data_IF_332728335827
#
_entry.id   IF_332728335827
#
_cell.length_a   1.000
_cell.length_b   1.000
_cell.length_c   1.000
_cell.angle_alpha   90.00
_cell.angle_beta   90.00
_cell.angle_gamma   90.00
#
_symmetry.space_group_name_H-M   'P 1'
#
loop_
_entity.id
_entity.type
_entity.pdbx_description
1 polymer ?
#
# COMPACT_ATOMS: atom_id res chain seq x y z
N UNK A 1 -27.32 44.25 -20.09
CA UNK A 1 -28.34 42.75 -19.38
C UNK A 1 -27.63 41.75 -20.22
N UNK A 2 -27.31 40.50 -19.60
CA UNK A 2 -26.65 39.54 -19.63
C UNK A 2 -27.07 38.71 -20.70
N UNK A 3 -25.92 37.66 -21.77
CA UNK A 3 -26.62 36.61 -22.36
C UNK A 3 -26.90 35.69 -21.75
N UNK A 4 -27.56 34.39 -22.90
CA UNK A 4 -28.09 33.31 -22.07
C UNK A 4 -26.77 31.91 -22.18
N UNK A 5 -26.50 31.21 -21.12
CA UNK A 5 -25.90 29.95 -21.24
C UNK A 5 -26.08 29.13 -22.25
N UNK A 6 -24.91 28.87 -22.73
CA UNK A 6 -24.94 27.29 -23.76
C UNK A 6 -24.58 26.74 -22.88
N UNK A 7 -25.21 25.44 -22.93
CA UNK A 7 -24.82 24.23 -22.37
C UNK A 7 -24.28 23.26 -22.71
N UNK A 8 -22.98 22.80 -22.89
CA UNK A 8 -22.54 21.33 -23.93
C UNK A 8 -22.01 20.48 -22.72
N UNK A 9 -23.04 19.56 -22.70
CA UNK A 9 -22.61 18.21 -22.04
C UNK A 9 -21.92 17.47 -22.94
N UNK A 10 -20.87 16.82 -22.60
CA UNK A 10 -19.84 16.23 -22.83
C UNK A 10 -19.51 14.39 -22.07
N UNK A 11 -20.01 13.37 -22.16
CA UNK A 11 -19.49 12.65 -22.05
C UNK A 11 -18.98 11.54 -23.13
N UNK A 12 -17.84 11.78 -22.23
CA UNK A 12 -16.81 10.29 -22.99
C UNK A 12 -16.41 9.31 -22.31
N UNK A 13 -17.38 7.94 -22.43
CA UNK A 13 -17.00 6.37 -22.22
C UNK A 13 -16.02 6.18 -22.61
N UNK A 14 -14.88 5.77 -22.35
CA UNK A 14 -14.08 4.78 -23.15
C UNK A 14 -13.48 3.32 -22.29
N UNK A 15 -13.32 2.58 -23.07
CA UNK A 15 -13.80 1.76 -23.35
C UNK A 15 -12.05 0.37 -22.90
N UNK A 16 -12.15 -0.15 -22.13
CA UNK A 16 -10.78 -1.25 -21.78
C UNK A 16 -10.08 -1.64 -23.00
N UNK A 17 -8.54 -2.01 -22.24
CA UNK A 17 -8.26 -3.20 -23.51
C UNK A 17 -7.41 -4.04 -22.46
N UNK A 18 -7.74 -5.63 -22.28
CA UNK A 18 -6.96 -6.92 -21.91
C UNK A 18 -5.76 -6.79 -21.68
N UNK A 19 -5.89 -7.36 -20.45
CA UNK A 19 -4.13 -8.05 -19.97
C UNK A 19 -3.87 -8.98 -21.36
N UNK A 20 -2.41 -9.21 -21.63
CA UNK A 20 -1.98 -10.42 -21.73
C UNK A 20 -1.41 -11.28 -20.74
N UNK A 21 -1.81 -12.33 -20.35
CA UNK A 21 -1.54 -13.63 -19.38
C UNK A 21 -0.45 -14.17 -20.03
N UNK A 22 0.49 -14.52 -19.54
CA UNK A 22 1.76 -15.23 -19.94
C UNK A 22 2.19 -16.71 -19.02
N UNK A 23 1.70 -17.46 -19.73
CA UNK A 23 2.22 -18.75 -18.99
C UNK A 23 3.27 -19.26 -19.44
N UNK A 24 4.14 -20.04 -18.64
CA UNK A 24 5.50 -20.37 -18.87
C UNK A 24 6.14 -21.07 -17.62
N UNK A 25 5.58 -22.68 -17.90
CA UNK A 25 6.20 -23.79 -17.68
C UNK A 25 7.18 -24.19 -16.20
N UNK A 26 7.49 -24.77 -15.15
CA UNK A 26 7.91 -25.20 -14.22
C UNK A 26 8.78 -26.30 -15.23
N UNK A 27 9.82 -27.01 -14.75
CA UNK A 27 11.08 -28.00 -14.51
C UNK A 27 11.20 -28.36 -13.48
N UNK A 28 10.46 -29.18 -12.56
CA UNK A 28 11.32 -29.51 -11.59
C UNK A 28 12.40 -30.82 -11.93
N UNK A 29 13.51 -30.11 -10.96
CA UNK A 29 14.64 -31.12 -10.73
C UNK A 29 15.72 -30.35 -10.38
N UNK A 30 15.84 -32.07 -8.97
CA UNK A 30 16.93 -32.17 -8.17
C UNK A 30 17.46 -31.23 -6.86
N UNK A 31 16.99 -31.99 -6.20
CA UNK A 31 16.97 -32.31 -4.74
C UNK A 31 18.90 -32.37 -4.61
N UNK A 32 19.29 -31.72 -4.52
CA UNK A 32 20.20 -32.49 -3.03
C UNK A 32 20.17 -32.40 -1.60
N UNK A 33 19.61 -33.88 -1.10
CA UNK A 33 20.29 -33.51 0.41
C UNK A 33 21.24 -33.02 0.79
N UNK A 34 21.63 -31.90 2.13
CA UNK A 34 22.54 -31.66 2.43
C UNK A 34 21.95 -31.41 3.89
N UNK A 35 22.18 -32.11 4.76
CA UNK A 35 22.34 -32.27 6.53
C UNK A 35 23.43 -31.24 6.45
N UNK A 36 23.23 -30.62 8.01
CA UNK A 36 23.90 -30.35 9.11
C UNK A 36 24.16 -28.75 9.66
N UNK A 37 23.34 -29.10 10.93
CA UNK A 37 23.33 -28.07 11.71
C UNK A 37 24.13 -26.70 11.75
N UNK A 38 23.28 -26.12 11.94
CA UNK A 38 23.50 -24.73 12.73
C UNK A 38 22.98 -23.82 13.59
N UNK A 39 23.09 -24.27 15.05
CA UNK A 39 22.74 -23.84 16.19
C UNK A 39 23.08 -21.89 15.71
N UNK A 40 21.80 -21.32 15.36
CA UNK A 40 22.29 -20.07 15.90
C UNK A 40 21.04 -19.02 16.06
N UNK A 41 21.03 -18.60 16.87
CA UNK A 41 20.62 -17.34 17.24
C UNK A 41 20.05 -16.21 16.71
N UNK A 42 19.22 -16.51 15.94
CA UNK A 42 18.71 -15.14 14.95
C UNK A 42 17.38 -14.55 15.47
N UNK A 43 17.35 -14.03 15.97
CA UNK A 43 15.82 -13.55 16.63
C UNK A 43 15.51 -12.97 15.28
N UNK A 44 14.34 -14.18 14.61
CA UNK A 44 13.87 -14.03 13.08
C UNK A 44 12.82 -12.57 14.18
N UNK A 45 13.23 -11.71 13.50
CA UNK A 45 12.00 -10.13 13.10
C UNK A 45 11.35 -10.78 11.93
N UNK A 46 10.49 -11.84 12.44
CA UNK A 46 9.29 -12.31 11.56
C UNK A 46 8.27 -11.13 11.12
N UNK A 47 8.28 -10.76 9.64
CA UNK A 47 7.47 -9.88 9.27
C UNK A 47 6.51 -10.70 8.86
N UNK A 48 4.79 -10.78 9.06
CA UNK A 48 4.42 -11.08 8.98
C UNK A 48 3.49 -11.24 7.35
N UNK A 49 4.74 -11.66 6.52
CA UNK A 49 3.87 -12.11 5.04
C UNK A 49 2.71 -13.25 5.52
N UNK A 50 1.54 -12.25 5.42
CA UNK A 50 0.47 -13.28 5.23
C UNK A 50 -0.61 -12.00 4.57
N UNK A 51 -0.17 -11.91 3.61
CA UNK A 51 -1.60 -11.80 2.50
C UNK A 51 -2.22 -12.70 2.58
N UNK A 52 -3.35 -12.57 3.64
CA UNK A 52 -4.33 -13.08 3.90
C UNK A 52 -5.73 -12.66 4.20
N UNK A 53 -6.48 -12.58 3.16
CA UNK A 53 -7.78 -12.27 2.80
C UNK A 53 -8.60 -12.55 4.74
N UNK A 54 -9.38 -11.11 4.64
CA UNK A 54 -10.41 -11.39 6.27
C UNK A 54 -10.01 -11.18 7.44
N UNK A 55 -8.36 -10.88 8.07
CA UNK A 55 -8.39 -10.50 9.04
C UNK A 55 -8.22 -8.97 9.35
N UNK A 56 -9.24 -9.01 10.39
CA UNK A 56 -9.36 -7.17 10.97
C UNK A 56 -8.20 -7.33 11.25
N UNK A 57 -7.09 -6.33 11.03
CA UNK A 57 -6.27 -5.29 11.57
C UNK A 57 -5.78 -4.78 12.59
N UNK A 58 -5.66 -4.93 13.82
CA UNK A 58 -5.87 -4.31 14.86
C UNK A 58 -5.15 -2.32 14.58
N UNK A 59 -5.10 -2.31 13.68
CA UNK A 59 -4.94 -0.74 12.91
C UNK A 59 -5.75 0.03 12.01
N UNK A 60 -6.96 -0.41 12.25
CA UNK A 60 -8.58 -0.66 11.20
C UNK A 60 -8.60 -0.85 10.36
N UNK A 61 -9.89 -0.96 9.77
CA UNK A 61 -9.80 -1.87 7.86
C UNK A 61 -9.13 -1.13 7.39
N UNK A 62 -8.27 -2.36 6.29
CA UNK A 62 -8.18 -1.56 4.93
C UNK A 62 -8.99 -1.95 4.04
N UNK A 63 -9.52 -1.00 3.11
CA UNK A 63 -10.63 -1.52 2.15
C UNK A 63 -9.37 -2.45 1.08
N UNK A 64 -9.99 -3.10 0.16
CA UNK A 64 -9.79 -3.82 -1.06
C UNK A 64 -9.40 -2.48 -2.02
N UNK A 65 -8.43 -2.53 -2.74
CA UNK A 65 -8.46 -1.85 -3.63
C UNK A 65 -7.36 -0.06 -3.28
N UNK A 66 -7.13 0.00 -2.37
CA UNK A 66 -6.08 0.61 -2.19
C UNK A 66 -4.50 0.51 -2.53
N UNK A 67 -4.50 -0.76 -2.58
CA UNK A 67 -3.32 -1.34 -2.76
C UNK A 67 -3.08 -2.14 -1.47
N UNK A 68 -1.24 -2.28 -1.56
CA UNK A 68 -0.43 -3.06 -0.99
C UNK A 68 -0.77 -2.56 0.69
N UNK A 69 -1.69 -3.24 1.79
CA UNK A 69 -1.65 -2.79 3.47
C UNK A 69 -0.26 -2.44 3.66
N UNK A 70 -0.49 -1.10 4.65
CA UNK A 70 1.01 -0.14 5.02
C UNK A 70 1.56 -1.15 6.60
N UNK A 71 2.51 -1.27 6.67
CA UNK A 71 3.31 -1.52 7.82
C UNK A 71 2.65 -1.10 9.16
N UNK A 72 3.30 -1.55 10.40
CA UNK A 72 2.17 -0.86 11.53
C UNK A 72 2.93 0.66 11.41
N UNK A 73 1.98 1.01 12.23
CA UNK A 73 1.94 2.58 12.54
C UNK A 73 2.90 2.97 13.00
N UNK A 74 4.09 4.06 13.24
CA UNK A 74 4.84 4.21 13.73
C UNK A 74 4.86 4.94 15.26
N UNK A 75 5.75 4.78 16.49
CA UNK A 75 5.40 4.74 17.81
C UNK A 75 5.11 6.02 18.23
N UNK A 76 4.80 7.13 17.54
CA UNK A 76 4.14 8.61 17.92
C UNK A 76 2.77 8.73 17.27
N UNK A 77 2.25 7.60 16.76
CA UNK A 77 0.94 7.57 16.36
C UNK A 77 0.50 7.12 17.40
N UNK A 78 -0.60 7.87 17.83
CA UNK A 78 -1.90 7.65 19.03
C UNK A 78 -2.51 6.79 18.66
N UNK A 79 -3.38 7.50 17.54
CA UNK A 79 -4.85 6.61 17.22
C UNK A 79 -4.78 4.98 16.28
N UNK A 80 -4.36 4.03 16.54
CA UNK A 80 -3.98 2.92 16.36
C UNK A 80 -5.00 2.25 15.36
N UNK A 81 -5.93 2.55 15.53
CA UNK A 81 -7.60 1.78 14.93
C UNK A 81 -7.15 2.84 13.78
N UNK A 82 -6.92 4.09 13.70
CA UNK A 82 -7.44 4.69 12.41
C UNK A 82 -6.06 5.21 11.63
N UNK A 83 -4.70 4.81 11.71
CA UNK A 83 -3.84 4.31 10.67
C UNK A 83 -4.00 4.05 9.75
N UNK A 84 -5.03 2.95 9.09
CA UNK A 84 -5.04 2.35 7.66
C UNK A 84 -5.80 3.47 7.09
N UNK A 85 -6.94 4.32 7.43
CA UNK A 85 -7.70 5.42 6.94
C UNK A 85 -6.63 7.26 7.30
N UNK A 86 -5.85 7.30 8.03
CA UNK A 86 -4.71 7.88 7.96
C UNK A 86 -3.89 8.03 6.71
N UNK A 87 -2.92 6.60 6.55
CA UNK A 87 -2.28 6.46 5.72
C UNK A 87 -3.00 6.87 4.22
N UNK A 88 -4.24 6.41 3.97
CA UNK A 88 -4.89 6.47 2.62
C UNK A 88 -5.16 7.98 2.51
N UNK A 89 -5.79 8.52 3.50
CA UNK A 89 -5.78 10.43 3.35
C UNK A 89 -4.77 11.02 3.15
N UNK A 90 -3.11 10.46 3.33
CA UNK A 90 -1.91 11.85 3.76
C UNK A 90 -1.48 11.13 2.04
N UNK A 91 -1.49 9.66 1.59
CA UNK A 91 -1.46 9.14 0.20
C UNK A 91 -1.74 10.15 -0.79
N UNK A 92 -3.27 9.69 -1.01
CA UNK A 92 -4.44 10.82 -2.07
C UNK A 92 -3.89 12.30 -1.79
N UNK A 93 -2.87 13.03 -0.44
CA UNK A 93 -2.95 14.44 -0.80
C UNK A 93 -1.47 14.80 -0.66
N UNK A 94 -0.82 13.46 -0.79
CA UNK A 94 0.63 13.65 -0.77
C UNK A 94 1.34 12.74 -1.35
N UNK A 95 1.76 12.66 -2.59
CA UNK A 95 2.32 11.78 -4.00
C UNK A 95 3.30 10.80 -3.19
N UNK A 96 4.42 12.09 -2.02
CA UNK A 96 5.75 11.54 -1.98
C UNK A 96 5.52 11.24 -0.14
N UNK A 97 4.23 10.86 -0.01
CA UNK A 97 4.08 10.25 1.76
C UNK A 97 4.83 8.79 1.67
N UNK A 98 5.47 8.29 2.58
CA UNK A 98 6.00 7.76 3.38
C UNK A 98 4.84 6.60 5.01
N UNK A 99 4.11 5.80 3.87
CA UNK A 99 3.28 4.91 5.46
C UNK A 99 4.46 4.88 6.66
N UNK A 100 5.94 4.33 6.25
CA UNK A 100 6.98 3.83 7.27
C UNK A 100 7.23 5.06 8.47
N UNK A 101 7.43 5.94 8.26
CA UNK A 101 7.63 7.24 8.98
C UNK A 101 6.75 8.18 9.17
N UNK A 102 5.42 8.49 8.45
CA UNK A 102 4.28 8.96 8.38
C UNK A 102 4.36 10.21 8.24
N UNK A 103 5.87 10.67 6.99
CA UNK A 103 6.25 11.94 6.28
C UNK A 103 5.98 11.94 4.88
N UNK A 104 6.05 12.91 4.34
CA UNK A 104 5.85 13.39 3.18
C UNK A 104 6.96 14.28 2.52
N UNK A 105 7.65 14.65 1.72
CA UNK A 105 8.30 15.59 1.11
C UNK A 105 7.26 16.98 0.69
N UNK A 106 7.71 17.99 1.08
CA UNK A 106 7.53 19.73 0.95
C UNK A 106 8.16 19.79 -0.65
N UNK A 107 7.66 21.04 -1.46
CA UNK A 107 8.44 21.07 -2.75
C UNK A 107 9.62 21.69 -1.96
N UNK A 108 9.95 22.49 -1.45
CA UNK A 108 11.38 22.60 -0.67
C UNK A 108 12.35 21.64 -0.28
N UNK A 109 11.60 20.04 -0.54
CA UNK A 109 12.75 19.12 -0.38
C UNK A 109 12.89 18.69 1.51
N UNK A 110 12.09 19.54 1.85
CA UNK A 110 12.23 18.68 3.40
C UNK A 110 10.95 18.02 3.84
N UNK A 111 11.39 17.21 4.65
CA UNK A 111 10.27 16.19 5.08
C UNK A 111 9.38 16.95 6.48
N UNK A 112 8.31 16.50 6.20
CA UNK A 112 7.01 16.89 7.13
C UNK A 112 5.99 15.40 7.33
N UNK A 113 5.92 15.42 8.83
CA UNK A 113 4.93 14.60 9.33
C UNK A 113 3.46 14.80 8.67
N UNK A 114 2.84 14.16 8.15
CA UNK A 114 1.22 14.29 8.49
C UNK A 114 0.53 14.31 9.42
N UNK A 115 -0.35 15.60 9.30
CA UNK A 115 -0.73 15.56 10.57
C UNK A 115 -2.68 15.90 10.64
N UNK A 116 -2.91 15.12 9.75
CA UNK A 116 -4.28 14.79 9.56
C UNK A 116 -5.13 14.45 10.21
#
# INVERSE_FOLDING_TARGET
MFLPVARMIGLALAIGSAAPASAQSHPDDRHPRSQQSQRGTDSDRRQPRTEGRGRSSPYGEWKDGWGSRPPAPPKHFTRKSDWNRHVRACQQRYRSYSARTDNYRMPNGKARRCTL
#
